data_IF_728950588430
#
_entry.id   IF_728950588430
#
_cell.length_a   1.000
_cell.length_b   1.000
_cell.length_c   1.000
_cell.angle_alpha   90.00
_cell.angle_beta   90.00
_cell.angle_gamma   90.00
#
_symmetry.space_group_name_H-M   'P 1'
#
loop_
_entity.id
_entity.type
_entity.pdbx_description
1 polymer ?
#
# COMPACT_ATOMS: atom_id res chain seq x y z
N UNK A 1 1.86 -13.47 -27.80
CA UNK A 1 2.58 -12.77 -26.33
C UNK A 1 0.91 -12.42 -25.27
N UNK A 2 1.13 -12.50 -23.93
CA UNK A 2 0.08 -12.14 -23.02
C UNK A 2 0.11 -10.27 -22.80
N UNK A 3 -1.26 -9.75 -22.42
CA UNK A 3 -1.22 -8.70 -22.79
C UNK A 3 -0.56 -8.61 -21.24
N UNK A 4 0.32 -7.25 -21.07
CA UNK A 4 0.37 -6.57 -19.70
C UNK A 4 -0.39 -5.98 -19.14
N UNK A 5 -0.71 -5.69 -18.07
CA UNK A 5 -1.27 -4.61 -17.08
C UNK A 5 -0.24 -4.60 -15.85
N UNK A 6 -0.67 -3.27 -15.60
CA UNK A 6 -0.69 -2.25 -14.75
C UNK A 6 -1.92 -2.33 -13.75
N UNK A 7 -0.98 -2.36 -12.44
CA UNK A 7 -2.04 -1.86 -11.41
C UNK A 7 -1.64 -1.00 -10.55
N UNK A 8 -2.86 0.02 -9.54
CA UNK A 8 -2.23 0.13 -8.31
C UNK A 8 -2.16 -0.66 -7.14
N UNK A 9 -1.63 -0.70 -6.39
CA UNK A 9 -1.52 -1.76 -5.14
C UNK A 9 -1.56 -0.75 -3.98
N UNK A 10 -2.72 -0.93 -2.85
CA UNK A 10 -2.90 -0.34 -1.39
C UNK A 10 -3.16 -1.15 -0.52
N UNK A 11 -3.15 -1.06 0.96
CA UNK A 11 -3.41 -1.87 1.57
C UNK A 11 -5.15 -1.25 1.85
N UNK A 12 -5.72 -3.03 1.96
CA UNK A 12 -7.23 -2.67 1.80
C UNK A 12 -7.47 -2.45 3.06
N UNK A 13 -8.33 -1.50 3.42
CA UNK A 13 -9.01 -0.70 4.45
C UNK A 13 -9.87 -1.68 5.50
N UNK A 14 -10.35 -2.03 4.79
CA UNK A 14 -11.36 -3.57 5.46
C UNK A 14 -10.34 -4.43 6.36
N UNK A 15 -9.01 -4.70 6.40
CA UNK A 15 -8.21 -5.15 7.39
C UNK A 15 -7.70 -4.28 8.25
N UNK A 16 -8.07 -2.78 8.17
CA UNK A 16 -7.10 -2.15 9.09
C UNK A 16 -6.21 -1.57 8.70
N UNK A 17 -5.55 -0.28 9.76
CA UNK A 17 -4.67 0.36 9.42
C UNK A 17 -4.16 0.54 10.61
N UNK A 18 -2.37 1.24 10.51
CA UNK A 18 -1.31 0.81 11.27
C UNK A 18 -0.83 2.83 10.85
N UNK A 19 -1.29 3.90 12.22
CA UNK A 19 -0.72 4.74 12.22
C UNK A 19 0.25 5.13 13.43
N UNK A 20 1.38 6.26 13.11
CA UNK A 20 2.08 6.58 14.26
C UNK A 20 1.90 7.34 15.21
N UNK A 21 2.58 7.13 16.23
CA UNK A 21 2.17 7.18 17.46
C UNK A 21 2.53 9.07 17.57
N UNK A 22 1.83 10.03 17.04
CA UNK A 22 2.20 10.98 16.96
C UNK A 22 2.96 12.06 18.18
N UNK A 23 2.35 11.31 19.38
CA UNK A 23 2.98 11.48 20.59
C UNK A 23 4.36 11.53 21.16
N UNK A 24 4.37 10.71 20.29
CA UNK A 24 6.42 10.36 20.41
C UNK A 24 7.19 10.74 19.46
N UNK A 25 6.92 11.39 18.30
CA UNK A 25 7.95 11.94 17.29
C UNK A 25 8.75 12.67 17.81
N UNK A 26 10.02 12.07 17.82
CA UNK A 26 11.17 12.46 17.48
C UNK A 26 11.28 12.69 16.00
N UNK A 27 12.71 13.68 15.90
CA UNK A 27 12.28 14.68 15.04
C UNK A 27 12.56 14.11 13.11
N UNK A 28 12.64 12.22 13.63
CA UNK A 28 11.97 11.70 12.11
C UNK A 28 10.94 11.69 11.68
N UNK A 29 10.18 12.44 11.22
CA UNK A 29 8.45 12.57 10.88
C UNK A 29 7.96 11.14 9.97
N UNK A 30 7.13 10.49 9.49
CA UNK A 30 7.01 9.83 8.48
C UNK A 30 6.98 10.60 6.94
N UNK A 31 7.07 12.17 6.97
CA UNK A 31 6.92 12.91 5.87
C UNK A 31 7.91 12.42 5.21
N UNK A 32 9.13 12.10 6.43
CA UNK A 32 10.79 11.64 6.33
C UNK A 32 10.54 10.29 5.34
N UNK A 33 9.69 9.51 6.16
CA UNK A 33 9.85 7.83 6.07
C UNK A 33 11.03 7.24 4.57
N UNK A 34 10.69 7.87 3.91
CA UNK A 34 11.39 7.44 2.29
C UNK A 34 12.64 8.09 2.57
N UNK A 35 13.10 9.36 2.82
CA UNK A 35 14.91 9.97 3.57
C UNK A 35 15.22 9.35 4.40
N UNK A 36 14.50 7.97 5.08
CA UNK A 36 15.83 7.89 6.17
C UNK A 36 16.24 6.46 5.47
N UNK A 37 17.95 6.43 5.78
CA UNK A 37 18.15 5.14 5.09
C UNK A 37 18.12 4.18 5.87
N UNK A 38 18.18 3.29 4.92
CA UNK A 38 18.34 1.57 6.04
C UNK A 38 19.19 1.49 7.60
N UNK A 39 20.38 1.87 7.27
CA UNK A 39 21.35 2.12 8.59
C UNK A 39 20.61 2.96 9.60
N UNK A 40 19.77 3.85 9.24
CA UNK A 40 19.49 5.02 10.09
C UNK A 40 18.09 3.84 10.54
N UNK A 41 17.66 3.25 9.98
CA UNK A 41 16.35 2.61 10.87
C UNK A 41 16.13 2.31 12.20
N UNK A 42 15.44 3.27 13.15
CA UNK A 42 15.20 3.17 14.72
C UNK A 42 13.59 2.15 14.74
N UNK A 43 13.53 1.58 15.18
CA UNK A 43 11.92 0.36 15.68
C UNK A 43 11.28 2.02 16.16
N UNK A 44 10.21 2.19 15.45
CA UNK A 44 9.58 3.16 15.15
C UNK A 44 8.06 2.94 16.17
N UNK A 45 7.35 3.71 16.95
CA UNK A 45 6.78 3.48 18.26
C UNK A 45 5.48 3.89 16.82
N UNK A 46 4.40 2.36 16.62
CA UNK A 46 2.98 2.77 15.95
C UNK A 46 1.61 2.85 16.94
N UNK A 47 0.99 2.98 16.39
CA UNK A 47 -0.65 3.30 17.39
C UNK A 47 -0.76 2.22 16.20
N UNK A 48 -2.03 1.24 16.99
CA UNK A 48 -2.71 0.44 15.58
C UNK A 48 -4.54 0.56 16.03
N UNK A 49 -4.56 0.99 14.77
CA UNK A 49 -6.11 1.15 15.29
C UNK A 49 -7.59 -0.25 15.68
N UNK A 50 -8.18 0.36 16.48
CA UNK A 50 -9.21 -0.43 16.76
C UNK A 50 -9.72 -1.72 16.27
N UNK A 51 -10.14 -1.50 14.74
CA UNK A 51 -10.35 -2.17 13.53
C UNK A 51 -9.17 -3.63 12.73
N UNK A 52 -7.82 -3.15 13.48
CA UNK A 52 -7.22 -3.94 12.63
C UNK A 52 -7.24 -5.18 13.14
N UNK A 53 -7.11 -6.32 12.19
CA UNK A 53 -6.83 -7.61 12.03
C UNK A 53 -5.71 -8.32 12.04
N UNK A 54 -5.50 -9.45 12.45
CA UNK A 54 -4.04 -9.89 12.36
C UNK A 54 -4.25 -10.72 10.79
N UNK A 55 -3.72 -10.05 10.15
CA UNK A 55 -3.78 -10.21 8.78
C UNK A 55 -2.21 -10.03 8.03
N UNK A 56 -1.79 -10.82 6.75
CA UNK A 56 -0.50 -10.85 6.53
C UNK A 56 0.42 -9.18 5.67
N UNK A 57 -0.70 -8.41 5.72
CA UNK A 57 -0.29 -7.17 5.20
C UNK A 57 -1.65 -5.99 5.90
N UNK A 58 -0.61 -4.98 6.55
CA UNK A 58 -1.55 -4.04 7.16
C UNK A 58 -1.17 -2.56 6.32
N UNK A 59 -1.73 -2.05 5.78
CA UNK A 59 -1.78 -0.30 5.58
C UNK A 59 -1.09 0.14 6.55
N UNK A 60 -0.35 1.52 5.92
CA UNK A 60 0.73 2.26 6.93
C UNK A 60 0.65 3.54 5.96
N UNK A 61 -0.24 4.62 6.67
CA UNK A 61 0.24 5.76 6.43
C UNK A 61 -0.22 5.97 4.52
N UNK A 62 -1.36 5.31 4.35
CA UNK A 62 -1.97 5.75 2.78
C UNK A 62 -1.47 4.82 2.00
N UNK A 63 0.05 4.88 1.71
CA UNK A 63 0.58 4.22 0.70
C UNK A 63 1.60 3.03 0.86
N UNK A 64 1.74 3.16 2.47
CA UNK A 64 2.98 1.76 2.60
C UNK A 64 2.18 0.81 2.91
N UNK A 65 3.00 -0.24 3.45
CA UNK A 65 3.03 -1.74 4.10
C UNK A 65 3.71 -1.85 5.29
N UNK A 66 2.66 -2.57 6.07
CA UNK A 66 3.66 -3.35 7.50
C UNK A 66 3.41 -4.73 6.74
N UNK A 67 4.18 -6.14 6.73
CA UNK A 67 3.75 -7.17 6.24
C UNK A 67 4.62 -7.80 7.18
N UNK A 68 4.13 -9.29 7.70
CA UNK A 68 4.22 -10.07 8.99
C UNK A 68 5.37 -10.74 7.88
N UNK A 69 5.71 -11.78 8.90
CA UNK A 69 6.89 -12.82 8.63
C UNK A 69 6.65 -13.40 7.11
N UNK A 70 5.55 -13.89 7.24
CA UNK A 70 4.90 -14.87 6.30
C UNK A 70 5.01 -14.26 5.01
N UNK A 71 4.74 -13.22 4.88
CA UNK A 71 4.29 -11.87 3.82
C UNK A 71 6.15 -11.66 3.40
N UNK A 72 6.45 -11.38 4.22
CA UNK A 72 8.37 -11.14 4.03
C UNK A 72 8.73 -12.03 3.47
N UNK A 73 8.59 -13.33 4.09
CA UNK A 73 9.56 -14.79 3.36
C UNK A 73 9.37 -14.89 1.88
N UNK A 74 8.06 -15.10 1.33
CA UNK A 74 7.28 -15.21 0.13
C UNK A 74 7.95 -13.57 -0.69
N UNK A 75 7.23 -12.48 -0.39
CA UNK A 75 7.93 -11.44 -1.08
C UNK A 75 9.50 -10.78 -0.97
N UNK A 76 10.17 -10.78 -0.09
CA UNK A 76 11.84 -10.31 -0.09
C UNK A 76 12.33 -10.64 -1.17
N UNK A 77 12.34 -12.24 -1.84
CA UNK A 77 13.27 -12.85 -2.47
C UNK A 77 12.78 -12.19 -4.12
N UNK A 78 11.62 -11.43 -4.17
CA UNK A 78 11.32 -10.58 -5.19
C UNK A 78 11.70 -9.50 -5.33
N UNK A 79 11.49 -9.02 -4.21
CA UNK A 79 11.89 -8.01 -4.07
C UNK A 79 13.04 -7.00 -3.46
N UNK A 80 14.41 -8.16 -3.38
CA UNK A 80 15.12 -7.61 -2.67
C UNK A 80 16.03 -6.35 -3.53
N UNK A 81 15.94 -6.05 -4.35
CA UNK A 81 16.51 -4.75 -5.00
C UNK A 81 15.58 -3.70 -5.16
N UNK A 82 14.42 -3.69 -4.90
CA UNK A 82 13.19 -2.91 -4.76
C UNK A 82 12.57 -1.94 -3.90
N UNK A 83 12.96 -3.05 -2.64
CA UNK A 83 12.22 -2.90 -1.77
C UNK A 83 12.84 -3.42 -0.88
N UNK A 84 13.07 -2.57 0.33
CA UNK A 84 13.41 -2.87 1.98
C UNK A 84 12.63 -3.30 2.78
N UNK A 85 12.85 -4.39 3.24
CA UNK A 85 11.73 -4.80 4.41
C UNK A 85 12.38 -4.18 5.87
N UNK A 86 12.16 -3.23 6.71
CA UNK A 86 12.84 -2.75 7.87
C UNK A 86 11.87 -3.32 9.22
N UNK A 87 12.48 -3.99 10.29
CA UNK A 87 11.38 -4.48 11.19
C UNK A 87 11.10 -2.96 12.21
N UNK A 88 10.04 -3.24 12.30
CA UNK A 88 8.83 -2.61 12.94
C UNK A 88 8.34 -3.32 14.39
N UNK A 89 8.46 -2.74 15.52
CA UNK A 89 7.71 -3.51 16.91
C UNK A 89 6.47 -3.11 16.71
N UNK A 90 5.59 -4.09 16.79
CA UNK A 90 4.23 -3.99 17.40
C UNK A 90 3.53 -5.02 18.35
N UNK A 91 3.14 -3.89 19.82
CA UNK A 91 3.27 -5.05 20.84
C UNK A 91 4.83 -5.21 20.93
N UNK A 92 4.64 -7.12 21.15
CA UNK A 92 5.78 -8.07 21.49
C UNK A 92 5.93 -8.51 20.01
N UNK A 93 5.56 -8.59 18.93
CA UNK A 93 5.43 -9.12 17.82
C UNK A 93 6.08 -8.09 16.52
N UNK A 94 7.10 -8.51 16.00
CA UNK A 94 8.03 -7.79 14.97
C UNK A 94 7.52 -7.93 13.72
N UNK A 95 7.37 -7.23 12.91
CA UNK A 95 6.36 -6.87 11.66
C UNK A 95 7.59 -6.05 10.81
N UNK A 96 7.44 -6.06 9.27
CA UNK A 96 8.17 -5.33 8.56
C UNK A 96 7.59 -4.05 7.70
N UNK A 97 8.24 -2.87 7.76
CA UNK A 97 7.70 -1.61 6.99
C UNK A 97 8.10 -2.22 5.93
N UNK A 98 7.06 -2.74 4.55
CA UNK A 98 8.15 -2.66 2.85
C UNK A 98 8.41 -0.96 2.19
N UNK A 99 9.41 -0.87 2.74
CA UNK A 99 9.94 0.56 1.98
C UNK A 99 10.20 0.33 0.12
N UNK A 100 9.46 0.68 -0.39
CA UNK A 100 9.37 0.45 -2.27
C UNK A 100 10.23 1.60 -2.37
N UNK A 101 11.73 1.85 -2.73
CA UNK A 101 12.35 3.19 -3.47
C UNK A 101 12.35 3.36 -4.75
N UNK A 102 12.27 2.29 -5.27
CA UNK A 102 11.92 2.14 -7.01
C UNK A 102 11.44 3.12 -7.49
N UNK A 103 11.56 4.08 -8.55
CA UNK A 103 11.17 5.35 -8.95
C UNK A 103 11.49 4.70 -11.13
N UNK A 104 10.59 4.59 -11.05
CA UNK A 104 10.25 3.96 -12.60
C UNK A 104 9.58 4.57 -13.49
N UNK A 105 10.14 5.50 -14.92
CA UNK A 105 9.90 6.55 -15.49
C UNK A 105 8.84 6.00 -16.81
N UNK A 106 7.75 5.34 -16.53
CA UNK A 106 7.38 4.64 -17.43
C UNK A 106 5.91 5.04 -17.76
N UNK A 107 5.26 6.26 -17.25
CA UNK A 107 3.89 7.10 -18.04
C UNK A 107 4.43 8.20 -18.78
N UNK A 108 3.61 8.25 -19.67
CA UNK A 108 3.36 8.52 -21.11
C UNK A 108 2.74 9.97 -20.67
N UNK A 109 3.84 10.93 -19.89
CA UNK A 109 2.96 12.35 -19.38
C UNK A 109 1.65 12.89 -20.50
N UNK A 110 2.14 13.00 -21.31
CA UNK A 110 1.01 13.90 -22.58
C UNK A 110 -0.39 13.02 -22.62
N UNK A 111 -0.22 11.90 -22.50
CA UNK A 111 -1.42 10.61 -22.55
C UNK A 111 -2.31 10.67 -21.32
N UNK A 112 -1.90 10.66 -20.20
CA UNK A 112 -2.78 10.80 -18.59
C UNK A 112 -3.85 12.01 -19.23
N UNK A 113 -4.78 11.04 -18.17
CA UNK A 113 -6.02 12.36 -17.69
C UNK A 113 -6.20 12.43 -16.67
N UNK A 114 -6.90 13.83 -16.10
CA UNK A 114 -7.08 14.12 -14.73
C UNK A 114 -7.03 15.63 -14.39
N UNK A 115 -7.51 15.94 -12.94
CA UNK A 115 -7.20 17.16 -12.37
C UNK A 115 -6.04 17.82 -12.27
N UNK A 116 -5.92 18.98 -12.63
CA UNK A 116 -4.47 19.31 -12.70
C UNK A 116 -4.68 20.83 -11.93
N UNK A 117 -3.40 20.76 -10.93
CA UNK A 117 -3.29 22.53 -10.30
C UNK A 117 -2.42 22.86 -11.35
N UNK A 118 -2.81 24.60 -11.64
CA UNK A 118 -2.23 25.00 -11.72
C UNK A 118 -1.44 26.32 -11.14
N UNK A 119 -0.32 26.02 -10.68
CA UNK A 119 0.18 27.16 -9.50
C UNK A 119 1.60 27.82 -10.87
N UNK A 120 1.52 29.32 -10.62
CA UNK A 120 2.24 30.23 -11.22
C UNK A 120 3.99 29.53 -12.06
N UNK A 121 4.21 28.80 -11.12
CA UNK A 121 5.29 27.80 -11.21
C UNK A 121 5.70 26.65 -11.08
N UNK A 122 4.73 26.08 -11.02
CA UNK A 122 4.33 24.24 -11.62
C UNK A 122 3.22 24.22 -11.66
N UNK A 123 3.34 22.97 -12.79
CA UNK A 123 1.74 22.33 -12.50
C UNK A 123 1.84 20.73 -11.84
N UNK A 124 1.18 20.36 -11.22
CA UNK A 124 1.27 18.87 -10.81
C UNK A 124 -0.50 18.27 -10.98
N UNK A 125 -0.53 17.40 -10.80
CA UNK A 125 -1.68 16.42 -10.62
C UNK A 125 -2.70 16.59 -9.78
N UNK A 126 -3.80 16.73 -9.02
CA UNK A 126 -4.61 16.94 -7.98
C UNK A 126 -4.67 15.02 -7.81
N UNK A 127 -5.65 14.79 -9.06
CA UNK A 127 -6.05 13.32 -9.61
C UNK A 127 -5.69 12.74 -10.50
N UNK A 128 -5.33 11.44 -11.13
CA UNK A 128 -5.12 10.83 -12.44
C UNK A 128 -6.30 10.15 -12.51
N UNK A 129 -7.05 10.32 -13.34
CA UNK A 129 -8.44 9.65 -13.63
C UNK A 129 -8.16 7.98 -14.52
N UNK A 130 -6.89 8.52 -15.78
CA UNK A 130 -6.28 7.58 -16.46
C UNK A 130 -4.95 7.56 -16.52
N UNK A 131 -4.46 6.52 -16.26
CA UNK A 131 -2.64 6.44 -16.47
C UNK A 131 -2.78 5.61 -17.74
N UNK A 132 -1.55 6.06 -18.28
CA UNK A 132 -0.97 5.51 -19.85
C UNK A 132 0.46 5.47 -19.70
N UNK A 133 0.69 4.04 -19.43
CA UNK A 133 2.24 3.60 -19.66
C UNK A 133 2.53 3.03 -21.04
N UNK A 134 3.90 2.91 -21.11
CA UNK A 134 4.72 2.66 -22.32
C UNK A 134 4.95 1.47 -22.21
N UNK A 135 4.78 0.53 -23.44
CA UNK A 135 4.25 -0.50 -23.21
C UNK A 135 5.63 -0.84 -23.18
N UNK A 136 6.92 -0.73 -24.11
CA UNK A 136 8.34 -1.29 -23.93
C UNK A 136 8.61 -1.39 -22.24
N UNK A 137 8.45 -0.35 -22.14
CA UNK A 137 9.19 -0.09 -20.63
C UNK A 137 8.63 -0.59 -19.30
N UNK A 138 7.29 -1.17 -19.98
CA UNK A 138 6.70 -2.13 -18.96
C UNK A 138 6.81 -3.45 -18.61
N UNK A 139 7.40 -4.09 -20.04
CA UNK A 139 8.33 -5.65 -20.21
C UNK A 139 9.25 -5.33 -19.52
N UNK A 140 10.15 -4.27 -18.77
CA UNK A 140 11.62 -4.52 -18.32
C UNK A 140 10.62 -4.36 -16.82
N UNK A 141 9.65 -3.23 -16.70
CA UNK A 141 9.17 -2.82 -15.14
C UNK A 141 9.80 -3.92 -13.92
N UNK A 142 10.17 -3.14 -12.92
CA UNK A 142 10.43 -3.59 -11.31
C UNK A 142 9.01 -4.32 -11.27
N UNK A 143 8.87 -5.47 -10.48
CA UNK A 143 7.67 -5.91 -9.51
C UNK A 143 6.52 -4.97 -9.20
N UNK A 144 7.05 -4.41 -8.24
CA UNK A 144 7.04 -2.70 -7.86
C UNK A 144 7.31 -1.86 -7.91
N UNK A 145 7.02 -0.84 -8.10
CA UNK A 145 7.70 0.82 -8.46
C UNK A 145 6.63 2.00 -8.18
N UNK A 146 7.30 3.18 -8.17
CA UNK A 146 6.23 4.61 -8.04
C UNK A 146 6.78 4.91 -9.40
N UNK A 147 6.33 6.13 -9.84
CA UNK A 147 6.68 6.95 -11.06
C UNK A 147 6.17 8.58 -10.01
N UNK A 148 7.42 9.65 -10.74
CA UNK A 148 7.34 11.05 -10.36
C UNK A 148 5.81 11.76 -10.28
N UNK A 149 5.03 11.27 -11.34
CA UNK A 149 3.72 11.92 -11.45
C UNK A 149 2.75 11.65 -10.48
N UNK A 150 3.33 10.64 -9.36
CA UNK A 150 2.22 9.96 -8.65
C UNK A 150 2.89 9.25 -7.55
N UNK A 151 3.87 9.77 -6.97
CA UNK A 151 4.90 9.45 -6.09
C UNK A 151 3.88 8.76 -4.89
N UNK A 152 2.60 9.59 -4.31
CA UNK A 152 1.84 8.16 -3.56
C UNK A 152 0.98 7.12 -4.10
N UNK A 153 1.54 6.81 -4.99
CA UNK A 153 0.79 5.70 -5.75
C UNK A 153 2.13 4.29 -5.94
N UNK A 154 2.03 3.50 -4.80
CA UNK A 154 2.54 2.12 -5.73
C UNK A 154 2.19 1.46 -6.83
N UNK A 155 2.78 1.36 -8.10
CA UNK A 155 1.71 0.67 -9.22
C UNK A 155 2.98 -0.70 -9.05
N UNK A 156 2.33 -1.62 -9.90
CA UNK A 156 2.46 -3.33 -9.27
C UNK A 156 2.67 -3.89 -10.66
N UNK A 157 3.05 -4.65 -11.83
CA UNK A 157 3.07 -5.46 -12.99
C UNK A 157 1.94 -6.69 -12.38
N UNK A 158 1.85 -7.67 -13.44
CA UNK A 158 0.71 -9.07 -13.17
C UNK A 158 1.94 -9.75 -12.29
N UNK A 159 2.94 -10.16 -12.67
CA UNK A 159 4.20 -10.88 -11.88
C UNK A 159 3.81 -11.08 -10.23
N UNK A 160 3.75 -9.55 -9.77
CA UNK A 160 3.41 -9.00 -8.15
C UNK A 160 2.13 -9.28 -7.93
N UNK A 161 1.25 -9.27 -8.74
CA UNK A 161 0.05 -9.60 -8.26
C UNK A 161 -0.74 -11.31 -8.11
N UNK A 162 0.31 -12.03 -9.12
CA UNK A 162 -0.08 -13.33 -9.45
C UNK A 162 0.49 -14.20 -8.16
N UNK A 163 1.93 -13.32 -7.77
CA UNK A 163 2.57 -13.83 -6.53
C UNK A 163 1.63 -13.76 -5.31
N UNK A 164 1.67 -12.42 -5.40
CA UNK A 164 0.20 -12.11 -3.90
C UNK A 164 -0.84 -13.09 -3.57
N UNK A 165 -2.04 -13.38 -4.79
CA UNK A 165 -2.84 -14.03 -5.42
C UNK A 165 -2.65 -15.84 -4.65
N UNK A 166 -1.88 -15.99 -5.61
CA UNK A 166 -1.31 -17.61 -5.74
C UNK A 166 -0.74 -18.01 -4.00
N UNK A 167 -0.08 -16.89 -3.17
CA UNK A 167 0.70 -17.22 -2.05
C UNK A 167 -0.81 -17.07 -1.19
N UNK A 168 -1.88 -16.74 -1.62
CA UNK A 168 -2.77 -15.97 -0.65
C UNK A 168 -2.75 -15.50 0.63
N UNK A 169 -1.68 -14.36 -0.05
CA UNK A 169 -1.34 -13.26 0.70
C UNK A 169 -2.43 -12.62 1.19
N UNK A 170 -3.13 -11.97 2.16
CA UNK A 170 -4.18 -11.17 2.93
C UNK A 170 -3.88 -9.81 2.92
N UNK A 171 -4.84 -8.24 2.82
CA UNK A 171 -4.28 -7.16 2.94
C UNK A 171 -3.79 -6.58 1.83
N UNK A 172 -3.58 -6.94 0.83
CA UNK A 172 -3.51 -5.85 -0.43
C UNK A 172 -4.50 -5.92 -1.27
N UNK A 173 -4.84 -4.57 -1.75
CA UNK A 173 -5.81 -4.23 -2.10
C UNK A 173 -5.11 -3.65 -4.34
N UNK A 174 -5.62 -4.32 -5.03
CA UNK A 174 -4.85 -4.33 -6.29
C UNK A 174 -5.98 -3.33 -7.40
N UNK A 175 -6.37 -2.31 -7.74
CA UNK A 175 -6.90 -1.71 -8.80
C UNK A 175 -6.24 -1.79 -10.20
N UNK A 176 -6.83 -1.80 -11.31
CA UNK A 176 -6.77 -2.13 -12.46
C UNK A 176 -6.43 -0.75 -13.46
N UNK A 177 -5.14 -0.16 -13.82
CA UNK A 177 -5.33 0.68 -14.04
C UNK A 177 -4.83 1.05 -15.95
N UNK A 178 -4.27 0.15 -16.41
CA UNK A 178 -3.96 -0.08 -17.93
C UNK A 178 -3.64 -1.53 -18.33
N UNK A 179 -3.98 -1.78 -19.03
CA UNK A 179 -3.60 -3.09 -20.21
C UNK A 179 -3.27 -2.55 -21.64
N UNK A 180 -1.98 -3.33 -22.26
CA UNK A 180 -1.29 -3.60 -23.17
C UNK A 180 -1.47 -2.98 -24.51
N UNK A 181 -3.40 -3.52 -24.63
CA UNK A 181 -3.60 -4.11 -25.82
C UNK A 181 -5.02 -2.62 -25.63
N UNK A 182 -5.83 -2.37 -24.45
CA UNK A 182 -6.42 -1.64 -24.40
C UNK A 182 -6.67 -0.35 -23.87
N UNK A 183 -5.05 0.20 -23.50
CA UNK A 183 -4.87 1.58 -22.65
C UNK A 183 -5.45 1.52 -21.56
N UNK A 184 -5.13 2.84 -21.19
CA UNK A 184 -5.44 3.07 -19.57
C UNK A 184 -7.26 3.09 -19.21
N UNK A 185 -7.49 3.02 -18.45
CA UNK A 185 -8.64 2.51 -17.45
C UNK A 185 -9.08 4.02 -16.77
N UNK A 186 -10.66 4.06 -17.06
CA UNK A 186 -10.83 5.48 -16.48
C UNK A 186 -11.01 4.79 -15.00
N UNK A 187 -10.71 5.07 -13.55
CA UNK A 187 -11.17 5.81 -12.46
C UNK A 187 -11.98 6.58 -12.24
N UNK A 188 -12.79 6.39 -11.84
CA UNK A 188 -13.57 7.29 -10.79
C UNK A 188 -13.51 6.88 -9.34
N UNK A 189 -13.54 8.42 -8.66
CA UNK A 189 -13.05 8.48 -7.40
C UNK A 189 -14.87 8.70 -7.06
N UNK A 190 -15.22 7.43 -6.25
CA UNK A 190 -16.99 7.54 -6.17
C UNK A 190 -16.62 8.57 -4.92
N UNK A 191 -17.60 9.71 -4.79
CA UNK A 191 -17.56 10.81 -3.85
C UNK A 191 -17.97 10.20 -2.61
N UNK A 192 -17.23 9.62 -1.38
CA UNK A 192 -16.76 9.43 -0.40
C UNK A 192 -17.79 10.64 0.88
N UNK A 193 -18.88 10.91 -0.05
CA UNK A 193 -19.67 12.00 0.66
C UNK A 193 -21.33 11.37 0.08
N UNK A 194 -21.97 12.04 0.91
CA UNK A 194 -23.40 11.22 0.59
C UNK A 194 -24.06 9.52 0.52
N UNK A 195 -24.71 9.40 -0.15
CA UNK A 195 -25.36 8.14 -0.44
C UNK A 195 -24.84 6.87 -0.48
N UNK A 196 -23.68 7.47 -1.49
CA UNK A 196 -22.41 6.19 -1.63
C UNK A 196 -21.63 6.02 -0.63
N UNK A 197 -21.01 7.28 -0.16
CA UNK A 197 -19.72 7.12 0.98
C UNK A 197 -20.83 6.24 1.83
N UNK A 198 -22.43 6.31 2.35
CA UNK A 198 -23.08 5.88 3.51
C UNK A 198 -22.97 4.27 2.99
N UNK A 199 -23.70 4.12 1.92
CA UNK A 199 -23.23 2.28 1.52
C UNK A 199 -21.94 1.82 1.47
N UNK A 200 -20.87 2.40 1.14
CA UNK A 200 -19.40 2.33 1.23
C UNK A 200 -19.24 1.69 2.99
N UNK A 201 -19.67 2.55 3.58
CA UNK A 201 -19.35 2.89 5.19
C UNK A 201 -19.99 1.50 5.65
N UNK A 202 -21.09 0.93 5.03
CA UNK A 202 -22.20 0.18 5.54
C UNK A 202 -21.24 -1.12 4.97
N UNK A 203 -20.84 -1.18 4.10
CA UNK A 203 -20.26 -2.77 3.44
C UNK A 203 -18.81 -2.76 4.08
N UNK A 204 -18.20 -1.87 4.60
CA UNK A 204 -16.87 -1.55 5.41
C UNK A 204 -17.14 -2.31 6.90
N UNK A 205 -18.48 -1.88 7.46
CA UNK A 205 -18.99 -2.62 8.79
C UNK A 205 -19.31 -4.31 9.12
N UNK A 206 -19.49 -4.65 7.51
CA UNK A 206 -20.31 -5.66 7.46
C UNK A 206 -18.83 -6.67 7.59
N UNK A 207 -18.01 -5.95 6.13
CA UNK A 207 -16.91 -6.81 6.18
C UNK A 207 -16.17 -6.98 7.12
N UNK A 208 -16.14 -5.83 8.24
CA UNK A 208 -15.33 -6.03 9.92
C UNK A 208 -15.95 -6.64 10.66
N UNK A 209 -17.04 -6.91 10.98
CA UNK A 209 -17.99 -8.07 11.72
C UNK A 209 -17.18 -9.53 10.95
N UNK A 210 -17.28 -9.65 9.69
CA UNK A 210 -17.09 -11.03 9.19
C UNK A 210 -15.49 -11.44 9.30
N UNK A 211 -14.58 -10.20 9.22
CA UNK A 211 -13.13 -10.33 9.33
C UNK A 211 -12.80 -10.18 10.91
N UNK A 212 -13.52 -9.63 11.71
CA UNK A 212 -13.43 -9.98 13.04
C UNK A 212 -13.51 -11.40 13.39
N UNK A 213 -14.42 -12.71 13.15
CA UNK A 213 -14.32 -13.84 12.80
C UNK A 213 -13.31 -14.34 13.01
N UNK A 214 -13.34 -14.18 11.33
CA UNK A 214 -12.54 -14.99 10.19
C UNK A 214 -10.60 -14.72 11.16
N UNK A 215 -10.23 -13.76 11.69
CA UNK A 215 -8.80 -12.99 11.73
C UNK A 215 -8.72 -12.84 13.01
N UNK A 216 -9.59 -12.05 13.76
CA UNK A 216 -9.56 -11.58 14.93
C UNK A 216 -8.71 -10.20 15.07
N UNK A 217 -8.96 -9.57 16.46
CA UNK A 217 -8.20 -8.58 16.19
C UNK A 217 -6.82 -8.49 16.65
N UNK A 218 -6.32 -7.84 15.85
CA UNK A 218 -4.41 -7.51 16.14
C UNK A 218 -4.28 -7.12 17.85
N UNK A 219 -4.77 -6.13 17.92
CA UNK A 219 -4.70 -5.54 19.45
C UNK A 219 -5.29 -6.60 20.60
N UNK A 220 -5.99 -7.72 20.24
CA UNK A 220 -5.99 -8.42 21.30
C UNK A 220 -5.30 -9.88 21.17
N UNK A 221 -4.60 -9.85 20.07
CA UNK A 221 -3.22 -11.18 19.22
C UNK A 221 -2.41 -10.97 20.44
N UNK A 222 -2.18 -8.93 20.24
CA UNK A 222 -0.74 -8.45 21.34
C UNK A 222 -1.20 -8.38 22.69
N UNK A 223 -2.06 -7.93 23.46
CA UNK A 223 -2.56 -8.11 24.78
C UNK A 223 -2.62 -9.72 25.55
N UNK A 224 -2.87 -10.79 24.71
CA UNK A 224 -2.87 -11.56 25.67
C UNK A 224 -1.78 -12.18 26.10
N UNK A 225 -1.02 -11.78 25.82
CA UNK A 225 0.51 -12.38 26.15
C UNK A 225 1.15 -11.51 27.36
N UNK A 226 0.23 -10.51 28.19
CA UNK A 226 0.80 -9.79 29.21
C UNK A 226 0.09 -10.41 30.47
N UNK A 227 -0.85 -10.91 30.81
CA UNK A 227 -1.56 -11.55 31.35
C UNK A 227 -1.10 -13.07 31.77
N UNK A 228 0.26 -13.49 30.92
CA UNK A 228 0.89 -14.63 30.96
C UNK A 228 1.93 -14.79 32.15
N UNK A 229 2.60 -13.36 32.48
CA UNK A 229 3.92 -12.47 33.07
C UNK A 229 3.54 -11.67 34.49
N UNK A 230 2.09 -11.62 34.45
CA UNK A 230 1.72 -11.41 36.28
C UNK A 230 1.67 -12.42 37.41
#
# INVERSE_FOLDING_TARGET
MKPLNVYSVSGDLQYGNIFLNLEKMEPNSIYYVDLIKKEEWKIYPCQISRHTYDVDVILFASSYFVVGERAKSILEPYCENIADFLPVQLGERTYWFMKSEVLYECIVKDKIEGDKCVRPTRIFWLYINKFVFDREKIEDAPFVFRCSEALSTVFCTDQFKDLVEAAGIVGFKFEHLWNSETGGIWREDEPIFGPEGAKLNRELEENWKINKKKYGLLNHVLKQKMEILK
#
